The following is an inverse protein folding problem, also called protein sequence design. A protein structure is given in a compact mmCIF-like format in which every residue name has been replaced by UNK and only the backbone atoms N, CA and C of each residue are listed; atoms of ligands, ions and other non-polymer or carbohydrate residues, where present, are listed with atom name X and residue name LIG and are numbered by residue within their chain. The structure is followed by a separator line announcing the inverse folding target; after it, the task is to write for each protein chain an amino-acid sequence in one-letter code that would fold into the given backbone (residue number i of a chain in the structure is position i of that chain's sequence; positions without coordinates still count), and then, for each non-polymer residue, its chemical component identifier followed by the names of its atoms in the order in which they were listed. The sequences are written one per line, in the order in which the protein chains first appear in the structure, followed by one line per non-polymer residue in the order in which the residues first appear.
data_IF_514734884856
#
_entry.id   IF_514734884856
#
_cell.length_a   1.000
_cell.length_b   1.000
_cell.length_c   1.000
_cell.angle_alpha   90.00
_cell.angle_beta   90.00
_cell.angle_gamma   90.00
#
_symmetry.space_group_name_H-M   'P 1'
#
loop_
_entity.id
_entity.type
_entity.pdbx_description
1 polymer ?
#
# COMPACT_ATOMS: atom_id res chain seq x y z
N UNK A 1 -17.96 -3.32 35.07
CA UNK A 1 -17.29 -1.64 35.84
C UNK A 1 -16.33 -0.96 34.39
N UNK A 2 -16.57 -0.26 33.71
CA UNK A 2 -15.97 0.54 32.93
C UNK A 2 -15.57 1.86 33.39
N UNK A 3 -13.89 1.93 33.20
CA UNK A 3 -12.86 2.82 33.76
C UNK A 3 -13.59 4.29 33.05
N UNK A 4 -13.43 5.19 33.89
CA UNK A 4 -13.81 6.70 33.25
C UNK A 4 -12.40 7.42 32.52
N UNK A 5 -12.11 8.28 31.70
CA UNK A 5 -11.41 8.57 30.88
C UNK A 5 -9.64 9.12 31.72
N UNK A 6 -10.81 9.77 33.03
CA UNK A 6 -9.11 10.30 33.19
C UNK A 6 -8.70 9.00 34.49
N UNK A 7 -8.78 7.99 34.43
CA UNK A 7 -8.23 7.11 35.47
C UNK A 7 -7.72 6.30 34.23
N UNK A 8 -8.82 5.84 32.92
CA UNK A 8 -7.34 5.45 31.90
C UNK A 8 -5.86 6.45 31.12
N UNK A 9 -6.11 7.71 31.81
CA UNK A 9 -5.28 8.60 31.20
C UNK A 9 -3.70 8.19 32.28
N UNK A 10 -4.08 7.63 33.28
CA UNK A 10 -2.84 7.64 34.09
C UNK A 10 -2.23 6.64 33.72
N UNK A 11 -2.62 5.59 32.45
CA UNK A 11 -2.08 4.70 32.22
C UNK A 11 -1.90 4.13 31.08
N UNK A 12 -2.53 5.12 30.09
CA UNK A 12 -2.01 5.68 28.78
C UNK A 12 -1.81 7.33 28.21
N UNK A 13 -0.93 7.81 29.07
CA UNK A 13 -0.50 9.45 28.89
C UNK A 13 -0.85 9.61 27.08
N UNK A 14 -1.41 11.14 26.84
CA UNK A 14 -1.88 11.24 25.71
C UNK A 14 -3.14 10.68 25.27
N UNK A 15 -4.07 9.67 25.47
CA UNK A 15 -4.89 9.05 25.23
C UNK A 15 -6.66 10.36 24.65
N UNK A 16 -6.51 10.65 23.13
CA UNK A 16 -7.36 11.36 23.15
C UNK A 16 -8.47 11.38 23.45
N UNK A 17 -9.39 12.14 23.92
CA UNK A 17 -11.14 11.90 24.27
C UNK A 17 -11.81 11.00 23.14
N UNK A 18 -11.12 12.04 21.46
CA UNK A 18 -12.28 11.12 20.72
C UNK A 18 -11.82 9.60 20.31
N UNK A 19 -10.45 9.38 20.71
CA UNK A 19 -10.41 7.72 20.90
C UNK A 19 -10.73 6.86 21.83
N UNK A 20 -11.13 7.78 23.17
CA UNK A 20 -11.69 6.98 24.00
C UNK A 20 -13.40 6.60 23.56
N UNK A 21 -13.73 8.21 23.44
CA UNK A 21 -15.19 7.66 23.16
C UNK A 21 -15.79 7.02 21.86
N UNK A 22 -15.11 6.86 20.82
CA UNK A 22 -14.98 6.17 19.36
C UNK A 22 -14.80 4.45 20.32
N UNK A 23 -13.69 4.22 21.08
CA UNK A 23 -13.50 2.49 21.65
C UNK A 23 -14.53 2.70 22.40
N UNK A 24 -15.30 3.28 23.17
CA UNK A 24 -16.53 3.30 24.10
C UNK A 24 -17.98 3.00 23.28
N UNK A 25 -17.91 3.60 21.95
CA UNK A 25 -19.65 3.37 21.09
C UNK A 25 -18.84 2.05 20.37
N UNK A 26 -17.76 1.68 19.87
CA UNK A 26 -17.66 0.40 18.90
C UNK A 26 -17.89 -0.81 20.40
N UNK A 27 -17.39 -0.73 21.59
CA UNK A 27 -17.57 -1.57 22.52
C UNK A 27 -19.00 -1.60 23.04
N UNK A 28 -19.94 -0.79 23.18
CA UNK A 28 -21.11 -0.83 23.08
C UNK A 28 -22.56 -1.54 22.10
N UNK A 29 -21.48 -1.94 20.90
CA UNK A 29 -22.22 -2.42 20.15
C UNK A 29 -21.75 -3.38 19.75
N UNK A 30 -21.05 -4.19 20.99
CA UNK A 30 -20.47 -5.35 20.79
C UNK A 30 -19.52 -6.56 20.05
N UNK A 31 -19.01 -5.28 18.51
CA UNK A 31 -18.27 -5.16 17.19
C UNK A 31 -16.71 -5.20 17.81
N UNK A 32 -16.07 -6.23 18.21
CA UNK A 32 -14.90 -6.06 17.72
C UNK A 32 -14.33 -5.88 17.07
N UNK A 33 -13.54 -4.89 16.51
CA UNK A 33 -13.27 -4.98 14.88
C UNK A 33 -12.33 -6.03 14.86
N UNK A 34 -12.35 -7.01 13.62
CA UNK A 34 -11.07 -7.88 13.62
C UNK A 34 -10.32 -7.20 13.41
N UNK A 35 -8.77 -7.77 13.79
CA UNK A 35 -7.76 -7.20 13.76
C UNK A 35 -7.11 -7.99 12.68
N UNK A 36 -7.23 -7.25 11.55
CA UNK A 36 -6.76 -7.11 10.00
C UNK A 36 -5.19 -8.12 10.60
N UNK A 37 -5.14 -9.71 10.37
CA UNK A 37 -3.85 -9.98 10.89
C UNK A 37 -3.03 -9.84 9.70
N UNK A 38 -1.93 -8.97 9.82
CA UNK A 38 -0.73 -8.73 8.81
C UNK A 38 -0.08 -9.68 8.29
N UNK A 39 -0.83 -10.45 7.26
CA UNK A 39 0.20 -11.70 7.07
C UNK A 39 0.52 -11.24 5.98
N UNK A 40 2.21 -11.70 6.73
CA UNK A 40 3.57 -11.16 5.82
C UNK A 40 3.50 -12.26 4.26
N UNK A 41 3.32 -11.91 3.46
CA UNK A 41 3.43 -12.62 2.08
C UNK A 41 5.22 -12.66 1.78
N UNK A 42 5.84 -13.89 1.66
CA UNK A 42 7.41 -13.66 0.95
C UNK A 42 6.97 -13.55 -0.19
N UNK A 43 7.05 -13.08 -1.81
CA UNK A 43 7.09 -12.89 -2.76
C UNK A 43 8.27 -13.65 -3.40
N UNK A 44 7.97 -14.88 -4.55
CA UNK A 44 9.31 -15.24 -5.45
C UNK A 44 9.74 -14.26 -6.10
N UNK A 45 11.51 -14.11 -5.86
CA UNK A 45 12.23 -13.03 -6.17
C UNK A 45 11.86 -13.36 -7.72
N UNK A 46 11.81 -14.57 -8.39
CA UNK A 46 12.02 -14.47 -9.94
C UNK A 46 11.06 -14.03 -10.45
N UNK A 47 9.40 -14.56 -9.82
CA UNK A 47 8.34 -13.99 -10.23
C UNK A 47 7.93 -12.46 -10.21
N UNK A 48 8.73 -11.92 -9.35
CA UNK A 48 9.22 -10.72 -9.21
C UNK A 48 9.95 -9.76 -10.08
N UNK A 49 10.94 -10.44 -10.54
CA UNK A 49 12.13 -9.85 -11.56
C UNK A 49 10.95 -10.08 -13.04
N UNK A 50 10.74 -11.00 -13.03
CA UNK A 50 9.99 -11.59 -14.51
C UNK A 50 8.51 -10.14 -15.26
N UNK A 51 7.57 -9.70 -13.75
CA UNK A 51 6.67 -8.71 -13.57
C UNK A 51 7.57 -7.58 -13.47
N UNK A 52 8.43 -7.02 -13.22
CA UNK A 52 9.37 -5.60 -13.12
C UNK A 52 9.96 -5.42 -14.55
N UNK A 53 10.43 -6.71 -15.19
CA UNK A 53 10.71 -7.03 -16.73
C UNK A 53 10.02 -6.61 -17.62
N UNK A 54 8.38 -7.41 -17.19
CA UNK A 54 7.43 -6.87 -17.90
C UNK A 54 6.78 -5.34 -17.86
N UNK A 55 6.73 -4.75 -16.78
CA UNK A 55 6.47 -3.55 -16.48
C UNK A 55 7.20 -2.47 -17.41
N UNK A 56 8.96 -2.88 -17.76
CA UNK A 56 9.76 -2.41 -18.18
C UNK A 56 9.79 -2.77 -20.16
N UNK A 57 8.64 -3.28 -20.49
CA UNK A 57 8.56 -3.42 -21.59
C UNK A 57 8.20 -2.73 -22.82
N UNK A 58 8.20 -2.85 -24.09
CA UNK A 58 7.63 -1.76 -24.71
C UNK A 58 6.20 -1.82 -24.45
N UNK A 59 5.61 -3.00 -24.75
CA UNK A 59 4.40 -2.96 -24.56
C UNK A 59 3.53 -2.99 -23.32
N UNK A 60 3.82 -2.39 -22.25
CA UNK A 60 3.47 -1.46 -21.15
C UNK A 60 3.95 -0.14 -21.64
N UNK A 61 5.34 0.19 -21.77
CA UNK A 61 5.95 1.33 -21.63
C UNK A 61 5.52 1.76 -23.18
N UNK A 62 4.54 2.21 -23.27
CA UNK A 62 4.15 3.53 -24.28
C UNK A 62 4.76 4.63 -24.30
N UNK A 63 5.34 4.94 -25.40
CA UNK A 63 6.40 5.89 -25.84
C UNK A 63 5.83 7.33 -25.99
N UNK A 64 5.10 7.74 -24.42
CA UNK A 64 4.73 9.22 -24.69
C UNK A 64 5.21 10.09 -23.08
N UNK A 65 5.51 11.37 -24.24
CA UNK A 65 6.13 12.21 -23.48
C UNK A 65 5.61 12.85 -22.17
N UNK A 66 5.07 11.58 -20.92
CA UNK A 66 4.58 12.66 -19.87
C UNK A 66 5.55 13.24 -19.14
N UNK A 67 6.82 13.42 -19.50
CA UNK A 67 7.55 14.29 -18.49
C UNK A 67 8.31 13.13 -17.81
N UNK A 68 9.33 13.33 -16.66
CA UNK A 68 10.05 12.75 -15.91
C UNK A 68 10.07 13.63 -14.84
N UNK A 69 9.88 12.72 -13.06
CA UNK A 69 9.90 13.24 -12.12
C UNK A 69 11.17 12.52 -11.49
N UNK A 70 11.80 14.07 -10.62
CA UNK A 70 13.18 13.69 -10.30
C UNK A 70 13.04 12.94 -8.35
N UNK A 71 12.98 11.99 -8.24
CA UNK A 71 12.67 11.42 -7.07
C UNK A 71 14.83 11.23 -6.40
N UNK A 72 14.59 11.41 -4.93
CA UNK A 72 15.91 11.39 -4.10
C UNK A 72 15.48 9.87 -3.27
N UNK A 73 16.66 9.08 -3.65
CA UNK A 73 16.72 7.91 -3.17
C UNK A 73 16.89 8.14 -1.57
N UNK A 74 16.90 6.80 -0.64
CA UNK A 74 17.07 6.88 0.45
C UNK A 74 18.94 7.09 1.12
N UNK A 75 19.94 6.96 -0.03
CA UNK A 75 21.30 7.47 -0.51
C UNK A 75 21.57 8.91 -0.51
N UNK A 76 20.79 9.82 -0.76
CA UNK A 76 20.52 11.51 -1.43
C UNK A 76 20.83 11.15 -2.90
N UNK A 77 20.89 10.20 -3.29
CA UNK A 77 21.10 10.03 -4.95
C UNK A 77 20.04 10.69 -5.71
N UNK A 78 20.05 11.62 -6.89
CA UNK A 78 18.90 12.15 -7.66
C UNK A 78 18.43 11.32 -8.84
N UNK A 79 17.49 10.33 -8.83
CA UNK A 79 17.35 9.59 -9.67
C UNK A 79 16.23 10.30 -10.90
N UNK A 80 16.14 10.22 -12.07
CA UNK A 80 15.09 10.88 -13.24
C UNK A 80 14.20 9.46 -12.98
N UNK A 81 12.95 9.64 -12.59
CA UNK A 81 12.18 8.48 -12.88
C UNK A 81 11.16 8.80 -14.06
N UNK A 82 10.58 8.34 -15.31
CA UNK A 82 10.03 8.41 -15.79
C UNK A 82 8.53 8.85 -15.12
N UNK A 83 7.12 9.48 -15.56
CA UNK A 83 5.63 9.02 -15.58
C UNK A 83 5.00 8.17 -15.90
N UNK A 84 5.91 7.39 -16.14
CA UNK A 84 5.03 6.34 -17.25
C UNK A 84 4.20 5.06 -16.99
N UNK A 85 4.17 4.80 -15.58
CA UNK A 85 3.40 4.10 -15.34
C UNK A 85 1.53 4.95 -15.01
N UNK A 86 1.30 6.13 -14.85
CA UNK A 86 0.16 6.38 -15.26
C UNK A 86 -0.88 6.39 -15.64
N UNK A 87 -0.74 5.74 -17.29
CA UNK A 87 -1.70 5.58 -18.05
C UNK A 87 -2.02 4.29 -18.20
N UNK A 88 -2.11 3.40 -17.89
CA UNK A 88 -2.65 1.78 -17.63
C UNK A 88 -2.86 1.55 -16.26
N UNK A 89 -4.51 1.24 -16.06
CA UNK A 89 -5.00 1.16 -14.44
C UNK A 89 -4.19 -0.28 -14.51
N UNK A 90 -3.73 -0.33 -12.61
CA UNK A 90 -3.71 -1.67 -12.40
C UNK A 90 -4.04 -2.99 -13.03
N UNK A 91 -5.65 -2.80 -12.97
CA UNK A 91 -6.61 -3.71 -13.48
C UNK A 91 -5.59 -4.16 -15.01
N UNK A 92 -5.68 -3.32 -15.88
CA UNK A 92 -4.97 -3.25 -16.96
C UNK A 92 -3.37 -4.29 -17.33
N UNK A 93 -2.75 -3.82 -16.35
CA UNK A 93 -1.67 -4.34 -15.87
C UNK A 93 -1.67 -5.34 -15.84
N UNK A 94 -2.67 -5.70 -15.18
CA UNK A 94 -2.26 -7.30 -14.61
C UNK A 94 -2.82 -8.24 -15.67
N UNK A 95 -4.05 -7.60 -16.16
CA UNK A 95 -4.75 -7.95 -17.42
C UNK A 95 -3.80 -8.77 -18.55
N UNK A 96 -2.92 -7.12 -19.00
CA UNK A 96 -2.08 -7.78 -20.48
C UNK A 96 -0.88 -8.78 -19.26
N UNK A 97 -0.27 -8.60 -18.22
CA UNK A 97 0.71 -9.46 -17.67
C UNK A 97 0.02 -11.05 -17.97
N UNK A 98 -1.44 -11.21 -17.81
CA UNK A 98 -1.66 -12.98 -17.43
C UNK A 98 -1.74 -13.09 -18.92
N UNK A 99 -2.10 -12.22 -19.63
CA UNK A 99 -1.97 -13.02 -20.36
C UNK A 99 -0.85 -13.31 -21.75
N UNK A 100 0.04 -12.33 -21.47
CA UNK A 100 1.41 -12.85 -21.72
C UNK A 100 2.32 -14.05 -21.23
N UNK A 101 1.83 -14.42 -19.77
CA UNK A 101 2.21 -15.68 -19.28
C UNK A 101 1.50 -16.90 -19.63
N UNK A 102 -0.03 -16.92 -20.41
CA UNK A 102 -0.37 -17.85 -20.91
C UNK A 102 -0.03 -17.91 -22.24
N UNK A 103 0.46 -17.21 -23.04
CA UNK A 103 1.17 -16.74 -24.11
C UNK A 103 2.75 -17.55 -24.97
N UNK A 104 3.25 -18.06 -23.61
CA UNK A 104 4.60 -18.44 -23.37
C UNK A 104 4.31 -20.26 -22.88
#
# INVERSE_FOLDING_TARGET
NRMPLQELRKFIPGLSERLYYKAKRIAAIGVVPEQEKFIRTRYNPAKLQYFMDFLASPEVMADLPFGSKKVTMSDGTKCSISNFLRLQRASEIIFMFTRTMTDK
#
